data_IF_988305676705
#
_entry.id   IF_988305676705
#
_cell.length_a   1.000
_cell.length_b   1.000
_cell.length_c   1.000
_cell.angle_alpha   90.00
_cell.angle_beta   90.00
_cell.angle_gamma   90.00
#
_symmetry.space_group_name_H-M   'P 1'
#
loop_
_entity.id
_entity.type
_entity.pdbx_description
1 polymer ?
#
# COMPACT_ATOMS: atom_id res chain seq x y z
N UNK A 1 8.57 3.21 -18.93
CA UNK A 1 7.60 2.10 -19.21
C UNK A 1 6.42 3.44 -19.39
N UNK A 2 6.06 3.28 -20.86
CA UNK A 2 5.00 3.89 -21.33
C UNK A 2 3.90 3.52 -21.16
N UNK A 3 2.77 4.36 -20.85
CA UNK A 3 1.35 3.52 -20.08
C UNK A 3 0.53 3.73 -21.49
N UNK A 4 -0.34 2.78 -21.62
CA UNK A 4 -1.07 2.55 -22.61
C UNK A 4 -2.19 3.79 -22.35
N UNK A 5 -2.61 4.05 -23.61
CA UNK A 5 -3.62 5.49 -23.81
C UNK A 5 -4.92 5.15 -22.78
N UNK A 6 -5.43 3.52 -23.16
CA UNK A 6 -6.70 3.55 -21.90
C UNK A 6 -6.39 3.54 -20.46
N UNK A 7 -5.11 3.67 -19.91
CA UNK A 7 -4.70 3.85 -18.40
C UNK A 7 -4.99 5.70 -18.44
N UNK A 8 -4.13 5.92 -18.87
CA UNK A 8 -4.16 7.46 -19.12
C UNK A 8 -5.66 7.99 -19.37
N UNK A 9 -6.26 7.62 -20.17
CA UNK A 9 -7.97 8.13 -20.24
C UNK A 9 -8.75 7.49 -18.96
N UNK A 10 -8.47 6.78 -18.39
CA UNK A 10 -9.21 6.47 -16.99
C UNK A 10 -8.78 7.29 -16.04
N UNK A 11 -7.18 7.53 -15.91
CA UNK A 11 -6.97 8.81 -14.84
C UNK A 11 -7.31 10.00 -14.97
N UNK A 12 -7.51 10.52 -16.03
CA UNK A 12 -8.50 11.76 -16.40
C UNK A 12 -9.81 11.69 -15.86
N UNK A 13 -10.29 10.55 -16.51
CA UNK A 13 -11.87 10.32 -16.09
C UNK A 13 -12.00 10.57 -14.74
N UNK A 14 -10.86 9.46 -13.63
CA UNK A 14 -11.38 9.18 -12.08
C UNK A 14 -10.86 10.44 -11.47
N UNK A 15 -9.68 11.33 -12.08
CA UNK A 15 -9.55 12.51 -11.61
C UNK A 15 -11.01 13.95 -12.11
N UNK A 16 -11.25 13.81 -13.25
CA UNK A 16 -12.21 14.75 -12.69
C UNK A 16 -14.01 14.36 -12.72
N UNK A 17 -14.04 13.36 -12.30
CA UNK A 17 -14.87 12.32 -11.90
C UNK A 17 -15.26 12.77 -9.81
N UNK A 18 -14.05 12.73 -9.33
CA UNK A 18 -13.41 13.05 -7.92
C UNK A 18 -13.01 14.57 -7.48
N UNK A 19 -12.59 15.10 -8.41
CA UNK A 19 -11.95 16.60 -7.83
C UNK A 19 -12.87 17.53 -7.64
N UNK A 20 -13.88 17.29 -7.90
CA UNK A 20 -15.16 18.22 -6.84
C UNK A 20 -15.29 18.15 -5.68
N UNK A 21 -15.34 16.87 -4.93
CA UNK A 21 -15.31 16.73 -3.93
C UNK A 21 -14.13 15.85 -3.12
N UNK A 22 -12.99 15.12 -3.85
CA UNK A 22 -11.81 14.58 -3.05
C UNK A 22 -11.47 15.40 -1.58
N UNK A 23 -11.86 16.70 -1.23
CA UNK A 23 -11.09 17.13 -0.10
C UNK A 23 -12.20 16.53 0.76
N UNK A 24 -13.23 16.67 0.62
CA UNK A 24 -14.66 16.64 1.37
C UNK A 24 -15.15 15.24 1.81
N UNK A 25 -14.70 13.96 0.62
CA UNK A 25 -14.54 12.98 1.15
C UNK A 25 -14.41 12.45 2.75
N UNK A 26 -15.19 11.58 3.06
CA UNK A 26 -14.79 10.88 3.96
C UNK A 26 -13.68 9.90 3.82
N UNK A 27 -12.93 9.41 4.50
CA UNK A 27 -11.88 8.03 4.51
C UNK A 27 -12.74 6.98 3.79
N UNK A 28 -13.78 6.67 3.77
CA UNK A 28 -14.24 5.45 2.90
C UNK A 28 -14.66 6.02 1.80
N UNK A 29 -15.29 7.09 1.86
CA UNK A 29 -15.49 7.78 0.19
C UNK A 29 -14.45 7.93 -0.42
N UNK A 30 -13.33 8.54 0.14
CA UNK A 30 -11.79 8.50 -0.39
C UNK A 30 -11.32 7.22 -1.15
N UNK A 31 -11.81 5.95 -0.11
CA UNK A 31 -11.23 5.14 -0.28
C UNK A 31 -11.83 3.97 -1.50
N UNK A 32 -13.41 4.27 -1.76
CA UNK A 32 -14.27 3.66 -2.46
C UNK A 32 -14.09 4.31 -3.36
N UNK A 33 -14.37 5.75 -3.91
CA UNK A 33 -14.02 6.49 -5.18
C UNK A 33 -12.82 6.96 -5.83
N UNK A 34 -11.89 6.23 -4.91
CA UNK A 34 -10.82 7.24 -5.55
C UNK A 34 -9.45 6.42 -5.50
N UNK A 35 -9.11 5.56 -4.57
CA UNK A 35 -7.84 5.36 -4.15
C UNK A 35 -8.44 3.35 -4.78
N UNK A 36 -9.52 2.58 -4.33
CA UNK A 36 -9.74 1.75 -4.53
C UNK A 36 -9.91 1.30 -6.30
N UNK A 37 -10.50 2.38 -6.93
CA UNK A 37 -10.43 2.20 -8.49
C UNK A 37 -9.08 1.87 -9.00
N UNK A 38 -7.95 2.73 -8.39
CA UNK A 38 -6.45 2.64 -8.83
C UNK A 38 -5.66 1.34 -8.72
N UNK A 39 -5.94 0.59 -7.33
CA UNK A 39 -5.29 -0.40 -6.96
C UNK A 39 -6.39 -1.68 -8.08
N UNK A 40 -7.73 -1.85 -8.21
CA UNK A 40 -8.10 -2.43 -8.93
C UNK A 40 -8.00 -2.60 -10.10
N UNK A 41 -6.96 -1.37 -10.83
CA UNK A 41 -6.69 -1.17 -11.95
C UNK A 41 -5.10 -2.06 -12.26
N UNK A 42 -4.71 -2.34 -10.83
CA UNK A 42 -2.90 -2.82 -10.56
C UNK A 42 -3.24 -4.36 -10.90
N UNK A 43 -4.61 -5.10 -10.35
CA UNK A 43 -4.77 -6.25 -10.34
C UNK A 43 -4.04 -7.03 -9.61
N UNK A 44 -3.60 -7.06 -8.03
CA UNK A 44 -2.82 -7.84 -7.58
C UNK A 44 -2.96 -9.17 -7.38
N UNK A 45 -4.55 -9.83 -7.81
CA UNK A 45 -4.66 -11.00 -7.51
C UNK A 45 -4.07 -12.03 -8.65
N UNK A 46 -4.07 -12.94 -8.57
CA UNK A 46 -3.07 -13.79 -9.05
C UNK A 46 -3.87 -15.49 -8.22
N UNK A 47 -4.57 -16.00 -9.08
CA UNK A 47 -5.08 -17.71 -8.71
C UNK A 47 -3.57 -18.34 -8.85
N UNK A 48 -2.83 -18.77 -9.88
CA UNK A 48 -1.54 -19.52 -10.01
C UNK A 48 -0.91 -19.40 -8.83
N UNK A 49 -0.46 -17.98 -9.25
CA UNK A 49 0.95 -17.99 -7.96
C UNK A 49 -0.13 -17.80 -6.10
N UNK A 50 -1.41 -17.96 -6.12
CA UNK A 50 -2.54 -17.78 -4.90
C UNK A 50 -1.96 -16.69 -3.96
N UNK A 51 -2.32 -15.41 -4.88
CA UNK A 51 -1.44 -14.13 -4.40
C UNK A 51 -3.34 -12.95 -4.74
N UNK A 52 -2.93 -12.39 -3.48
CA UNK A 52 -4.27 -11.06 -3.68
C UNK A 52 -4.40 -10.23 -2.34
N UNK A 53 -5.07 -8.89 -2.87
CA UNK A 53 -4.94 -7.96 -2.12
C UNK A 53 -6.32 -8.44 -0.88
N UNK A 54 -6.11 -8.20 0.30
CA UNK A 54 -6.96 -8.13 1.51
C UNK A 54 -7.05 -6.85 2.11
N UNK A 55 -8.19 -6.22 2.36
CA UNK A 55 -8.82 -5.21 3.13
C UNK A 55 -9.15 -5.52 4.35
N UNK A 56 -8.46 -4.87 5.49
CA UNK A 56 -9.24 -5.06 7.25
C UNK A 56 -8.79 -5.98 7.13
N UNK A 57 -7.14 -6.25 7.24
CA UNK A 57 -6.76 -7.38 7.97
C UNK A 57 -5.82 -7.69 9.27
N UNK A 58 -6.72 -8.73 9.92
CA UNK A 58 -6.61 -8.53 11.48
C UNK A 58 -4.79 -9.33 11.17
N UNK A 59 -4.08 -8.66 12.36
CA UNK A 59 -2.59 -9.20 11.72
C UNK A 59 -2.20 -8.78 13.38
N UNK A 60 -1.04 -10.14 13.87
CA UNK A 60 0.04 -10.09 15.16
C UNK A 60 0.97 -10.77 14.92
N UNK A 61 2.24 -9.58 15.11
CA UNK A 61 3.45 -10.28 15.93
C UNK A 61 3.72 -10.22 17.17
N UNK A 62 4.36 -11.22 17.74
CA UNK A 62 4.61 -11.55 18.95
C UNK A 62 5.91 -12.01 19.26
N UNK A 63 6.71 -11.11 20.26
CA UNK A 63 7.77 -11.61 20.84
C UNK A 63 7.49 -11.84 22.46
N UNK A 64 8.34 -12.06 23.14
CA UNK A 64 8.71 -12.22 24.35
C UNK A 64 8.87 -11.07 24.72
N UNK A 65 9.54 -9.65 24.34
CA UNK A 65 9.46 -8.51 24.75
C UNK A 65 7.68 -7.89 24.44
N UNK A 66 7.07 -7.74 23.52
CA UNK A 66 6.21 -7.12 23.15
C UNK A 66 4.92 -7.56 22.22
N UNK A 67 3.78 -6.73 22.09
CA UNK A 67 2.78 -7.72 20.89
C UNK A 67 2.47 -6.57 20.33
N UNK A 68 2.49 -6.20 18.94
CA UNK A 68 2.19 -5.53 18.37
C UNK A 68 1.06 -6.65 17.53
N UNK A 69 -0.17 -6.04 17.44
CA UNK A 69 -1.46 -6.34 17.29
C UNK A 69 -2.35 -4.80 16.47
N UNK A 70 -2.94 -5.16 15.35
CA UNK A 70 -4.04 -4.34 14.43
C UNK A 70 -4.47 -4.78 13.03
N UNK A 71 -5.11 -4.04 12.46
CA UNK A 71 -6.17 -4.25 11.78
C UNK A 71 -5.29 -3.53 10.75
N UNK A 72 -4.74 -4.01 9.27
CA UNK A 72 -4.19 -3.57 8.35
C UNK A 72 -5.53 -2.88 6.93
N UNK A 73 -5.18 -1.62 6.73
CA UNK A 73 -5.92 -0.85 5.57
C UNK A 73 -6.19 -1.82 4.75
N UNK A 74 -5.05 -2.38 4.02
CA UNK A 74 -4.49 -3.22 2.65
C UNK A 74 -2.99 -3.40 2.94
N UNK A 75 -3.62 -5.15 2.22
CA UNK A 75 -2.34 -5.84 2.29
C UNK A 75 -2.65 -6.68 0.98
N UNK A 76 -1.35 -7.00 0.10
CA UNK A 76 -0.94 -7.32 -0.64
C UNK A 76 -0.27 -8.90 0.34
N UNK A 77 -0.77 -10.08 -0.12
CA UNK A 77 -0.21 -11.30 0.57
C UNK A 77 -0.39 -12.55 -0.07
N UNK A 78 0.25 -13.59 0.24
CA UNK A 78 -0.04 -14.96 -0.29
C UNK A 78 -0.83 -15.11 0.40
N UNK A 79 -2.19 -16.15 0.12
CA UNK A 79 -3.10 -16.88 -0.22
C UNK A 79 -5.01 -16.29 -0.96
N UNK A 80 -5.54 -17.10 -1.19
CA UNK A 80 -6.90 -16.72 -1.55
C UNK A 80 -7.70 -16.54 -0.87
N UNK A 81 -8.14 -17.32 0.47
CA UNK A 81 -9.07 -16.93 1.32
C UNK A 81 -8.40 -16.50 2.74
N UNK A 82 -7.32 -16.95 3.04
CA UNK A 82 -7.06 -16.85 4.57
C UNK A 82 -5.23 -15.80 3.72
N UNK A 83 -4.57 -15.15 4.91
CA UNK A 83 -3.73 -14.31 4.41
C UNK A 83 -2.58 -15.07 5.29
N UNK A 84 -1.02 -15.59 4.50
CA UNK A 84 -0.06 -16.17 4.94
C UNK A 84 0.68 -15.49 5.15
N UNK A 85 1.56 -14.60 4.02
CA UNK A 85 2.74 -13.77 3.94
C UNK A 85 2.20 -13.03 3.32
N UNK A 86 2.39 -11.74 4.04
CA UNK A 86 2.36 -10.15 3.65
C UNK A 86 3.26 -9.91 2.49
N UNK A 87 3.41 -9.10 1.83
CA UNK A 87 4.28 -8.79 0.75
C UNK A 87 4.64 -7.01 0.72
N UNK A 88 3.22 -6.36 0.59
CA UNK A 88 3.54 -5.10 0.48
C UNK A 88 2.24 -4.53 1.28
N UNK A 89 2.26 -3.02 2.14
CA UNK A 89 1.26 -2.50 2.64
C UNK A 89 0.78 -1.51 2.32
N UNK A 90 -0.26 -0.86 2.17
CA UNK A 90 -1.30 0.77 2.21
C UNK A 90 -1.94 1.11 3.45
N UNK A 91 -1.23 2.09 4.15
CA UNK A 91 -2.04 2.27 4.66
C UNK A 91 -2.48 4.13 4.79
N UNK A 92 -3.96 3.81 5.11
CA UNK A 92 -5.30 5.18 4.63
C UNK A 92 -4.90 6.08 5.80
N UNK A 93 -4.75 7.45 5.82
CA UNK A 93 -5.46 8.56 6.80
C UNK A 93 -5.97 9.50 6.42
N UNK A 94 -6.74 9.71 7.22
CA UNK A 94 -7.85 11.28 7.30
C UNK A 94 -6.54 12.36 7.52
N UNK A 95 -7.32 13.25 6.66
CA UNK A 95 -6.53 15.24 6.73
C UNK A 95 -7.20 15.84 7.95
N UNK A 96 -7.81 15.64 8.70
CA UNK A 96 -8.95 16.07 9.52
C UNK A 96 -8.78 15.53 11.16
N UNK A 97 -7.75 14.75 11.16
CA UNK A 97 -7.55 14.05 12.59
C UNK A 97 -6.03 14.64 13.58
N UNK A 98 -6.02 15.93 13.85
CA UNK A 98 -5.32 16.99 14.78
C UNK A 98 -3.94 15.86 15.30
N UNK A 99 -4.12 14.82 15.19
CA UNK A 99 -3.07 13.84 15.72
C UNK A 99 -2.50 12.36 15.33
N UNK A 100 -3.42 12.23 13.64
CA UNK A 100 -2.85 10.93 13.49
C UNK A 100 -2.01 10.81 12.17
N UNK A 101 -0.13 10.26 13.05
CA UNK A 101 0.61 10.31 11.61
C UNK A 101 0.75 8.76 11.00
N UNK A 102 0.68 8.96 10.01
CA UNK A 102 0.85 7.87 9.55
C UNK A 102 1.75 6.63 9.42
N UNK A 103 2.84 6.92 9.80
CA UNK A 103 4.36 6.71 10.08
C UNK A 103 4.59 5.88 10.50
N UNK A 104 3.89 5.68 12.10
CA UNK A 104 3.94 4.51 13.07
C UNK A 104 3.29 3.28 13.38
N UNK A 105 1.88 3.77 12.49
CA UNK A 105 1.01 2.33 12.39
C UNK A 105 1.70 1.38 10.52
N UNK A 106 2.22 2.28 9.86
CA UNK A 106 2.88 1.84 8.84
C UNK A 106 4.13 1.14 8.93
N UNK A 107 5.27 1.55 10.12
CA UNK A 107 6.13 1.49 10.06
C UNK A 107 5.80 -0.01 11.41
N UNK A 108 5.24 -0.46 12.19
CA UNK A 108 5.26 -1.18 12.84
C UNK A 108 4.23 -2.42 12.13
N UNK A 109 3.59 -2.24 10.91
CA UNK A 109 3.25 -3.38 9.93
C UNK A 109 4.20 -3.98 9.33
N UNK A 110 5.26 -3.32 8.73
CA UNK A 110 6.71 -3.03 7.75
C UNK A 110 7.49 -3.80 9.10
N UNK A 111 7.85 -4.03 10.50
CA UNK A 111 8.83 -4.27 10.64
C UNK A 111 7.77 -5.97 11.23
N UNK A 112 6.56 -5.68 11.33
CA UNK A 112 5.82 -7.21 11.78
C UNK A 112 6.11 -8.00 10.95
N UNK A 113 6.20 -7.65 9.55
CA UNK A 113 6.16 -8.30 8.49
C UNK A 113 7.05 -8.98 7.60
N UNK A 114 8.53 -8.02 8.57
CA UNK A 114 9.82 -8.19 7.56
C UNK A 114 10.38 -9.70 8.46
N UNK A 115 10.00 -9.33 9.89
CA UNK A 115 9.84 -10.10 11.10
C UNK A 115 9.67 -11.74 10.87
N UNK A 116 7.63 -11.63 10.53
CA UNK A 116 7.32 -12.65 10.06
C UNK A 116 7.72 -13.56 8.88
N UNK A 117 8.20 -13.01 7.76
CA UNK A 117 8.54 -13.52 6.98
C UNK A 117 10.14 -13.84 6.67
N UNK A 118 10.93 -13.66 7.74
CA UNK A 118 12.36 -13.33 7.86
C UNK A 118 13.09 -12.57 6.73
N UNK A 119 12.82 -11.82 6.31
CA UNK A 119 13.26 -10.41 5.16
C UNK A 119 14.01 -9.99 5.46
N UNK A 120 15.19 -9.20 4.74
CA UNK A 120 15.88 -8.16 5.08
C UNK A 120 15.22 -6.52 4.43
N UNK A 121 14.14 -6.80 3.36
CA UNK A 121 13.49 -5.56 2.81
C UNK A 121 11.80 -5.95 2.83
N UNK A 122 11.52 -4.64 3.27
CA UNK A 122 9.80 -4.91 3.06
C UNK A 122 9.49 -3.50 2.51
N UNK A 123 8.63 -3.36 1.76
CA UNK A 123 8.00 -2.20 0.84
C UNK A 123 6.41 -2.11 1.05
N UNK A 124 6.04 -0.34 1.48
CA UNK A 124 4.77 -0.31 1.64
C UNK A 124 4.41 1.36 1.10
N UNK A 125 3.29 1.69 1.20
CA UNK A 125 2.72 3.08 0.96
C UNK A 125 1.83 3.81 2.39
N UNK A 126 1.95 4.85 2.14
CA UNK A 126 0.81 5.67 3.05
C UNK A 126 0.34 6.31 2.49
N UNK A 127 -0.86 6.51 2.70
CA UNK A 127 -1.81 7.60 1.88
C UNK A 127 -2.49 8.83 2.57
N UNK A 128 -2.41 10.40 2.25
CA UNK A 128 -3.28 11.18 3.40
C UNK A 128 -3.77 12.03 2.60
N UNK A 129 -5.64 11.48 2.60
CA UNK A 129 -6.30 12.28 1.39
C UNK A 129 -5.30 12.01 0.24
N UNK A 130 -4.88 12.86 -0.52
CA UNK A 130 -4.85 12.43 -2.12
C UNK A 130 -3.09 12.34 -2.61
N UNK A 131 -2.20 12.69 -1.25
CA UNK A 131 -1.15 12.46 -1.27
C UNK A 131 -0.12 10.63 -0.66
N UNK A 132 0.67 10.53 -1.44
CA UNK A 132 1.00 9.10 -1.99
C UNK A 132 2.51 9.39 -1.31
N UNK A 133 2.92 8.67 -0.22
CA UNK A 133 4.06 8.14 -0.12
C UNK A 133 4.39 6.95 -0.32
N UNK A 134 5.40 6.30 -0.82
CA UNK A 134 6.23 5.25 -1.01
C UNK A 134 6.87 5.15 -0.06
N UNK A 135 7.29 3.79 0.45
CA UNK A 135 8.30 3.47 1.97
C UNK A 135 9.02 2.20 1.96
N UNK A 136 10.21 1.99 2.36
CA UNK A 136 11.04 0.82 2.01
C UNK A 136 11.74 0.69 3.36
N UNK A 137 11.46 -0.20 4.43
CA UNK A 137 12.11 -0.63 5.73
C UNK A 137 13.00 -1.58 5.22
N UNK A 138 14.23 -1.17 5.91
CA UNK A 138 15.37 -2.31 5.42
C UNK A 138 15.89 -2.73 7.07
N UNK A 139 15.58 -4.45 7.26
CA UNK A 139 15.75 -5.13 8.56
C UNK A 139 17.86 -4.98 8.42
N UNK A 140 18.38 -3.85 8.78
CA UNK A 140 20.32 -4.28 9.33
C UNK A 140 20.73 -5.34 10.13
N UNK A 141 20.07 -4.91 11.36
CA UNK A 141 20.56 -6.10 12.72
C UNK A 141 18.92 -6.67 12.88
N UNK A 142 19.50 -7.10 14.43
CA UNK A 142 18.60 -7.65 15.35
C UNK A 142 17.99 -6.33 16.04
N UNK A 143 16.67 -6.13 16.07
CA UNK A 143 16.01 -4.95 16.01
C UNK A 143 16.49 -3.36 15.79
N UNK A 144 17.18 -3.35 14.49
CA UNK A 144 17.53 -2.47 14.29
C UNK A 144 17.41 -2.65 12.60
N UNK A 145 16.40 -1.32 12.35
CA UNK A 145 15.96 -1.06 11.33
C UNK A 145 16.64 0.25 10.02
N UNK A 146 16.51 0.37 9.02
CA UNK A 146 16.39 1.81 8.13
C UNK A 146 15.41 2.02 7.60
N UNK A 147 14.67 3.37 7.93
CA UNK A 147 13.06 3.84 7.13
C UNK A 147 13.48 4.51 6.16
N UNK A 148 13.24 4.26 4.53
CA UNK A 148 13.26 5.17 3.40
C UNK A 148 11.83 5.71 3.22
N UNK A 149 11.69 7.32 3.10
CA UNK A 149 10.44 7.47 2.46
C UNK A 149 11.14 8.28 1.27
N UNK A 150 9.84 7.93 0.31
CA UNK A 150 9.58 8.75 -1.08
C UNK A 150 9.83 10.09 -0.93
N UNK A 151 9.76 11.17 -1.84
CA UNK A 151 8.98 12.55 -1.61
C UNK A 151 6.98 12.11 -2.24
N UNK A 152 6.63 13.36 -2.00
CA UNK A 152 4.97 13.15 -2.30
C UNK A 152 4.90 12.60 -3.77
N UNK A 153 3.76 11.91 -3.58
CA UNK A 153 3.30 12.39 -4.94
C UNK A 153 1.28 12.45 -4.88
N UNK A 154 1.15 13.77 -5.45
CA UNK A 154 -0.21 13.91 -5.50
C UNK A 154 -1.32 12.98 -6.44
N UNK A 155 -1.71 12.76 -6.49
CA UNK A 155 -2.89 11.42 -6.73
C UNK A 155 -4.11 12.53 -8.02
N UNK A 156 -4.40 13.74 -7.44
CA UNK A 156 -4.78 14.46 -8.17
C UNK A 156 -4.56 15.20 -9.30
N UNK A 157 -2.54 15.06 -9.36
CA UNK A 157 -2.53 15.62 -10.33
C UNK A 157 -1.94 13.85 -11.74
N UNK A 158 -2.31 14.53 -12.84
CA UNK A 158 -1.88 13.37 -13.70
C UNK A 158 -0.70 12.66 -14.04
N UNK A 159 0.34 13.96 -13.79
CA UNK A 159 2.03 12.82 -14.09
C UNK A 159 1.85 12.10 -12.66
N UNK A 160 1.91 12.67 -11.79
CA UNK A 160 2.07 12.00 -10.13
C UNK A 160 1.24 10.87 -10.22
N UNK A 161 -0.23 10.88 -10.36
CA UNK A 161 -1.22 9.41 -10.50
C UNK A 161 -0.37 8.30 -11.91
N UNK A 162 0.55 8.87 -12.76
CA UNK A 162 1.17 7.90 -13.74
C UNK A 162 1.96 7.48 -12.96
N UNK A 163 2.37 8.16 -12.14
CA UNK A 163 4.08 8.00 -11.67
C UNK A 163 3.52 6.71 -10.28
N UNK A 164 2.61 6.78 -9.33
CA UNK A 164 2.16 6.20 -8.50
C UNK A 164 1.70 4.57 -8.81
N UNK A 165 0.91 4.61 -10.13
CA UNK A 165 0.51 3.66 -10.73
C UNK A 165 1.99 2.85 -11.15
N UNK A 166 2.49 3.32 -11.91
CA UNK A 166 4.15 2.64 -12.26
C UNK A 166 4.73 1.79 -11.14
N UNK A 167 4.81 2.80 -9.83
CA UNK A 167 5.59 2.10 -8.28
C UNK A 167 4.58 0.76 -8.01
N UNK A 168 3.21 1.04 -7.95
CA UNK A 168 2.77 -0.15 -8.03
C UNK A 168 2.68 -1.36 -8.82
N UNK A 169 2.62 -0.79 -10.50
CA UNK A 169 3.38 -2.34 -10.94
C UNK A 169 4.43 -3.22 -11.02
N UNK A 170 5.44 -2.02 -11.00
CA UNK A 170 6.56 -2.35 -10.21
C UNK A 170 6.69 -3.43 -9.12
N UNK A 171 6.06 -2.83 -7.64
CA UNK A 171 5.71 -3.60 -6.23
C UNK A 171 5.08 -5.04 -6.92
N UNK A 172 4.32 -4.95 -8.13
CA UNK A 172 3.37 -6.31 -8.25
C UNK A 172 4.27 -7.14 -9.03
N UNK A 173 4.97 -7.05 -10.10
CA UNK A 173 5.87 -8.12 -10.60
C UNK A 173 6.92 -8.13 -10.15
N UNK A 174 7.51 -7.23 -8.62
CA UNK A 174 8.55 -7.79 -8.15
C UNK A 174 7.72 -9.09 -7.04
N UNK A 175 6.52 -8.75 -6.73
CA UNK A 175 5.76 -9.93 -5.48
C UNK A 175 5.84 -10.89 -6.19
N UNK A 176 5.21 -11.14 -7.73
CA UNK A 176 5.09 -12.31 -8.91
C UNK A 176 6.73 -13.24 -8.83
N UNK A 177 7.71 -11.75 -9.33
CA UNK A 177 9.03 -12.92 -9.38
C UNK A 177 9.54 -13.70 -7.97
N UNK A 178 9.34 -12.67 -6.63
CA UNK A 178 9.52 -13.96 -5.61
C UNK A 178 8.55 -14.81 -5.78
N UNK A 179 7.57 -15.19 -6.06
CA UNK A 179 7.14 -16.27 -6.00
C UNK A 179 7.64 -17.10 -7.14
N UNK A 180 8.84 -16.96 -8.62
CA UNK A 180 8.50 -18.12 -9.22
C UNK A 180 9.77 -18.69 -9.10
N UNK A 181 10.40 -18.22 -7.70
CA UNK A 181 12.03 -18.66 -7.59
C UNK A 181 11.34 -19.53 -6.50
#
# INVERSE_FOLDING_TARGET
MKLDSSVEDFFKELIADNKPLIERYSEEDLKVNFIVPILNKIKFKSYDKKIRDFYELPMTYKTSQFILNGTCDFVVSEGLVESKKPYFFIQEFKRNEDYGNPRPQLLAELISAVELNDWQFIKGAYITGGNWHFVILEKLELHKYQYFISQNFDSTKIEDLKSIYKNLLFVKNEILAMVEA
#
